data_IF_148700972604
#
_entry.id   IF_148700972604
#
_cell.length_a   1.000
_cell.length_b   1.000
_cell.length_c   1.000
_cell.angle_alpha   90.00
_cell.angle_beta   90.00
_cell.angle_gamma   90.00
#
_symmetry.space_group_name_H-M   'P 1'
#
loop_
_entity.id
_entity.type
_entity.pdbx_description
1 polymer ?
#
# COMPACT_ATOMS: atom_id res chain seq x y z
N UNK A 1 18.01 30.06 -18.53
CA UNK A 1 17.54 29.76 -16.97
C UNK A 1 16.19 28.70 -16.42
N UNK A 2 15.44 29.64 -16.88
CA UNK A 2 13.81 28.77 -16.55
C UNK A 2 13.86 27.68 -17.24
N UNK A 3 13.90 27.36 -18.42
CA UNK A 3 13.94 26.47 -19.85
C UNK A 3 14.61 25.13 -19.35
N UNK A 4 15.30 25.29 -18.21
CA UNK A 4 16.19 24.16 -17.42
C UNK A 4 15.60 23.65 -16.35
N UNK A 5 14.73 24.50 -15.70
CA UNK A 5 14.86 24.74 -13.91
C UNK A 5 13.26 23.97 -14.02
N UNK A 6 12.43 24.04 -14.53
CA UNK A 6 10.88 23.64 -15.16
C UNK A 6 11.40 22.23 -15.27
N UNK A 7 11.57 21.51 -16.26
CA UNK A 7 11.79 19.95 -16.26
C UNK A 7 12.80 19.19 -15.12
N UNK A 8 13.61 19.84 -14.12
CA UNK A 8 14.34 19.34 -12.99
C UNK A 8 13.34 19.21 -12.13
N UNK A 9 12.36 20.33 -11.83
CA UNK A 9 11.86 20.24 -10.41
C UNK A 9 10.36 19.19 -11.18
N UNK A 10 10.17 19.17 -12.41
CA UNK A 10 8.83 18.26 -12.77
C UNK A 10 9.62 16.78 -12.57
N UNK A 11 11.29 16.56 -13.05
CA UNK A 11 11.86 14.78 -12.63
C UNK A 11 11.82 14.68 -10.94
N UNK A 12 11.83 15.76 -10.52
CA UNK A 12 12.14 15.48 -9.09
C UNK A 12 10.63 15.52 -8.44
N UNK A 13 9.35 15.84 -8.66
CA UNK A 13 8.46 15.75 -8.10
C UNK A 13 7.82 14.41 -8.41
N UNK A 14 7.91 13.46 -9.79
CA UNK A 14 7.68 12.52 -10.66
C UNK A 14 8.50 11.45 -9.73
N UNK A 15 9.78 12.01 -9.71
CA UNK A 15 10.35 10.22 -8.34
C UNK A 15 9.86 10.75 -6.85
N UNK A 16 9.89 11.54 -6.72
CA UNK A 16 8.94 11.49 -5.57
C UNK A 16 7.38 10.84 -5.47
N UNK A 17 6.61 11.00 -6.52
CA UNK A 17 5.15 10.34 -6.86
C UNK A 17 5.75 8.82 -6.81
N UNK A 18 6.57 8.64 -7.54
CA UNK A 18 7.12 7.02 -7.64
C UNK A 18 7.24 6.39 -6.15
N UNK A 19 8.22 7.23 -5.46
CA UNK A 19 8.58 6.61 -4.58
C UNK A 19 7.18 6.51 -3.36
N UNK A 20 6.55 7.29 -3.50
CA UNK A 20 5.29 7.56 -2.49
C UNK A 20 4.45 5.88 -3.15
N UNK A 21 3.55 6.19 -4.86
CA UNK A 21 3.37 5.15 -4.89
C UNK A 21 3.56 3.48 -4.55
N UNK A 22 5.10 3.36 -4.84
CA UNK A 22 5.49 2.03 -4.63
C UNK A 22 6.18 1.85 -3.24
N UNK A 23 5.96 2.30 -1.96
CA UNK A 23 6.81 2.08 -0.72
C UNK A 23 5.67 2.63 0.29
N UNK A 24 5.62 3.71 0.55
CA UNK A 24 4.68 4.35 1.28
C UNK A 24 3.15 3.98 1.11
N UNK A 25 2.76 3.97 0.14
CA UNK A 25 1.03 3.19 -0.56
C UNK A 25 1.00 1.76 0.11
N UNK A 26 2.23 0.81 -0.56
CA UNK A 26 2.24 -0.16 0.17
C UNK A 26 2.37 -0.67 1.35
N UNK A 27 3.38 0.21 1.93
CA UNK A 27 3.78 0.28 3.73
C UNK A 27 2.47 0.25 4.78
N UNK A 28 1.96 1.47 4.25
CA UNK A 28 0.92 2.13 4.91
C UNK A 28 -0.65 0.99 4.71
N UNK A 29 -0.60 0.06 3.72
CA UNK A 29 -1.79 -0.60 3.44
C UNK A 29 -1.51 -2.26 4.16
N UNK A 30 -0.02 -2.64 4.19
CA UNK A 30 0.22 -3.45 4.46
C UNK A 30 0.03 -3.35 6.42
N UNK A 31 0.67 -2.16 6.98
CA UNK A 31 0.15 -2.33 7.98
C UNK A 31 -1.26 -2.09 8.51
N UNK A 32 -2.01 -1.62 8.11
CA UNK A 32 -3.42 -1.34 8.42
C UNK A 32 -3.73 -2.82 8.19
N UNK A 33 -3.68 -3.86 7.71
CA UNK A 33 -4.09 -4.92 7.45
C UNK A 33 -3.06 -6.05 8.44
N UNK A 34 -2.20 -5.93 9.11
CA UNK A 34 -1.59 -6.98 10.13
C UNK A 34 -1.26 -7.83 8.88
N UNK A 35 -0.39 -7.95 7.77
CA UNK A 35 0.59 -8.04 6.88
C UNK A 35 1.91 -7.59 6.40
N UNK A 36 2.21 -8.91 6.34
CA UNK A 36 3.63 -8.57 6.12
C UNK A 36 4.35 -7.66 5.11
N UNK A 37 4.31 -6.40 5.38
CA UNK A 37 4.52 -5.02 4.86
C UNK A 37 5.92 -5.80 3.65
N UNK A 38 6.90 -6.14 4.07
CA UNK A 38 8.00 -6.55 3.12
C UNK A 38 7.29 -7.33 2.06
N UNK A 39 6.40 -8.02 2.15
CA UNK A 39 5.85 -8.97 1.03
C UNK A 39 4.77 -7.94 0.10
N UNK A 40 4.30 -6.61 0.75
CA UNK A 40 3.45 -5.96 0.40
C UNK A 40 3.93 -5.36 -1.17
N UNK A 41 5.31 -4.98 -0.56
CA UNK A 41 6.35 -4.13 -0.98
C UNK A 41 6.91 -4.33 -2.40
N UNK A 42 7.12 -6.13 -2.12
CA UNK A 42 7.85 -6.56 -3.33
C UNK A 42 6.62 -7.16 -4.11
N UNK A 43 5.53 -7.56 -4.14
CA UNK A 43 3.87 -7.46 -4.63
C UNK A 43 3.83 -6.62 -5.55
N UNK A 44 4.05 -5.55 -4.89
CA UNK A 44 3.41 -3.50 -6.10
C UNK A 44 5.15 -3.00 -6.52
N UNK A 45 5.75 -4.30 -6.30
CA UNK A 45 7.37 -3.60 -7.24
C UNK A 45 7.23 -4.85 -8.45
N UNK A 46 6.58 -6.02 -8.36
CA UNK A 46 6.24 -7.62 -8.81
C UNK A 46 5.15 -7.29 -9.98
N UNK A 47 4.44 -6.16 -9.58
CA UNK A 47 2.94 -6.29 -10.23
C UNK A 47 2.36 -4.15 -10.10
N UNK A 48 2.45 -3.92 -11.61
CA UNK A 48 1.70 -2.11 -11.51
C UNK A 48 1.17 -2.04 -10.17
N UNK A 49 1.30 -0.94 -9.62
CA UNK A 49 0.55 -0.48 -8.69
C UNK A 49 -1.15 -0.57 -8.70
N UNK A 50 -1.36 -0.25 -9.87
CA UNK A 50 -2.83 -0.37 -10.51
C UNK A 50 -3.56 -1.30 -9.85
N UNK A 51 -2.71 -2.55 -10.44
CA UNK A 51 -3.01 -3.97 -10.04
C UNK A 51 -3.16 -4.07 -8.49
N UNK A 52 -1.95 -3.61 -7.96
CA UNK A 52 -1.55 -3.96 -6.70
C UNK A 52 -3.21 -3.32 -5.58
N UNK A 53 -3.57 -2.34 -6.08
CA UNK A 53 -4.97 -1.42 -5.36
C UNK A 53 -5.97 -2.77 -6.10
N UNK A 54 -5.83 -3.44 -7.32
CA UNK A 54 -7.46 -4.25 -7.59
C UNK A 54 -7.02 -5.63 -6.77
N UNK A 55 -6.03 -6.27 -6.29
CA UNK A 55 -5.77 -7.13 -5.80
C UNK A 55 -6.28 -6.70 -4.72
N UNK A 56 -5.93 -5.61 -3.66
CA UNK A 56 -6.25 -5.32 -2.54
C UNK A 56 -8.29 -5.40 -2.32
N UNK A 57 -8.57 -4.57 -3.36
CA UNK A 57 -10.02 -4.70 -3.44
C UNK A 57 -10.85 -6.29 -3.15
N UNK A 58 -10.17 -7.04 -4.45
CA UNK A 58 -10.37 -8.22 -4.43
C UNK A 58 -10.15 -9.23 -2.96
N UNK A 59 -9.31 -9.04 -2.33
CA UNK A 59 -8.82 -9.85 -1.39
C UNK A 59 -9.32 -9.24 -0.12
N UNK A 60 -9.99 -8.37 0.02
CA UNK A 60 -10.61 -7.73 1.01
C UNK A 60 -9.87 -7.95 2.65
N UNK A 61 -11.24 -6.95 3.69
CA UNK A 61 -10.28 -6.73 4.94
C UNK A 61 -9.97 -7.92 5.59
N UNK A 62 -9.48 -8.67 5.71
CA UNK A 62 -8.90 -10.02 6.64
C UNK A 62 -9.24 -10.02 8.08
N UNK A 63 -8.53 -9.21 8.15
CA UNK A 63 -8.08 -8.54 10.00
C UNK A 63 -9.69 -8.07 10.56
N UNK A 64 -10.32 -7.44 9.82
CA UNK A 64 -11.81 -7.67 10.59
C UNK A 64 -13.03 -9.39 10.85
N UNK A 65 -12.47 -9.82 10.13
CA UNK A 65 -13.03 -10.91 10.74
C UNK A 65 -12.41 -11.53 11.40
N UNK A 66 -11.04 -11.67 11.94
CA UNK A 66 -10.16 -12.39 12.85
C UNK A 66 -10.57 -11.71 14.14
N UNK A 67 -10.63 -10.17 14.08
CA UNK A 67 -11.13 -8.87 15.57
C UNK A 67 -12.62 -9.52 15.59
N UNK A 68 -13.87 -10.07 14.96
CA UNK A 68 -15.04 -10.46 14.84
C UNK A 68 -15.40 -11.58 16.15
N UNK A 69 -14.36 -12.44 15.00
CA UNK A 69 -13.76 -13.79 15.76
C UNK A 69 -13.73 -14.10 17.31
N UNK A 70 -12.05 -13.19 17.53
CA UNK A 70 -12.19 -13.15 18.63
C UNK A 70 -12.89 -12.17 20.06
N UNK A 71 -13.61 -11.42 19.76
CA UNK A 71 -14.87 -10.49 20.34
C UNK A 71 -15.94 -11.57 20.61
N UNK A 72 -15.98 -12.20 19.66
CA UNK A 72 -17.33 -13.30 19.74
C UNK A 72 -16.66 -14.28 20.59
N UNK A 73 -15.92 -14.81 20.52
CA UNK A 73 -15.04 -15.82 21.34
C UNK A 73 -15.15 -15.59 22.53
N UNK A 74 -14.75 -14.10 23.43
CA UNK A 74 -14.61 -13.50 24.72
C UNK A 74 -16.21 -13.14 25.32
N UNK A 75 -16.64 -12.69 23.98
CA UNK A 75 -18.45 -12.78 25.17
C UNK A 75 -19.05 -13.57 24.95
N UNK A 76 -18.99 -15.35 24.45
CA UNK A 76 -19.27 -16.33 25.19
C UNK A 76 -18.34 -16.83 25.86
N UNK A 77 -18.12 -16.80 26.62
CA UNK A 77 -16.87 -17.36 27.84
C UNK A 77 -17.65 -16.12 28.74
#
# INVERSE_FOLDING_TARGET
MTEIILPILGILIALLVVIWLYILLPYNMAKKRGRSTLGWIILFWLITPIWGIIFLLIVGNSEKKIRKEIIKELRHN
#
